data_IF_825471701010
#
_entry.id   IF_825471701010
#
_cell.length_a   1.000
_cell.length_b   1.000
_cell.length_c   1.000
_cell.angle_alpha   90.00
_cell.angle_beta   90.00
_cell.angle_gamma   90.00
#
_symmetry.space_group_name_H-M   'P 1'
#
loop_
_entity.id
_entity.type
_entity.pdbx_description
1 polymer ?
#
# COMPACT_ATOMS: atom_id res chain seq x y z
N UNK A 1 34.21 5.75 -18.80
CA UNK A 1 33.68 5.50 -17.74
C UNK A 1 32.78 5.45 -17.20
N UNK A 2 32.86 6.51 -16.76
CA UNK A 2 31.63 7.28 -15.83
C UNK A 2 30.09 7.08 -16.08
N UNK A 3 29.84 6.82 -17.13
CA UNK A 3 28.21 7.12 -17.87
C UNK A 3 27.41 5.73 -17.48
N UNK A 4 28.53 4.84 -17.40
CA UNK A 4 27.46 3.83 -17.32
C UNK A 4 26.92 3.27 -15.92
N UNK A 5 27.94 3.56 -15.06
CA UNK A 5 26.91 3.49 -13.66
C UNK A 5 26.62 4.09 -13.48
N UNK A 6 26.36 5.59 -13.62
CA UNK A 6 25.13 6.39 -13.29
C UNK A 6 23.76 6.16 -14.05
N UNK A 7 23.40 5.21 -15.37
CA UNK A 7 22.66 5.00 -16.35
C UNK A 7 22.00 4.07 -15.27
N UNK A 8 23.05 2.53 -14.92
CA UNK A 8 22.78 1.87 -14.46
C UNK A 8 22.21 1.86 -12.90
N UNK A 9 22.12 3.15 -12.44
CA UNK A 9 21.72 3.77 -11.12
C UNK A 9 20.24 4.03 -11.02
N UNK A 10 19.72 4.80 -12.24
CA UNK A 10 18.23 4.98 -12.62
C UNK A 10 17.45 4.32 -13.31
N UNK A 11 17.99 2.62 -13.42
CA UNK A 11 17.08 1.88 -14.31
C UNK A 11 16.35 1.30 -12.64
N UNK A 12 16.37 0.72 -11.73
CA UNK A 12 15.84 0.67 -10.89
C UNK A 12 14.83 1.44 -10.40
N UNK A 13 14.75 2.67 -9.68
CA UNK A 13 13.90 3.70 -9.56
C UNK A 13 13.12 3.84 -10.97
N UNK A 14 13.58 4.07 -12.06
CA UNK A 14 12.80 4.02 -13.20
C UNK A 14 11.23 2.93 -13.93
N UNK A 15 12.28 1.75 -13.84
CA UNK A 15 10.79 0.60 -13.48
C UNK A 15 9.96 0.83 -12.63
N UNK A 16 10.45 1.18 -11.23
CA UNK A 16 9.12 1.17 -9.98
C UNK A 16 8.28 2.16 -10.19
N UNK A 17 8.80 3.42 -11.08
CA UNK A 17 7.73 4.30 -11.45
C UNK A 17 6.83 4.45 -13.05
N UNK A 18 7.54 3.74 -13.21
CA UNK A 18 6.61 2.74 -14.89
C UNK A 18 5.80 1.71 -14.28
N UNK A 19 6.30 0.77 -13.30
CA UNK A 19 5.07 0.17 -12.99
C UNK A 19 3.99 1.59 -12.04
N UNK A 20 4.32 1.98 -11.50
CA UNK A 20 3.44 2.82 -10.53
C UNK A 20 2.42 3.25 -11.50
N UNK A 21 2.97 4.16 -12.61
CA UNK A 21 1.95 4.79 -13.20
C UNK A 21 1.16 4.22 -14.33
N UNK A 22 1.75 2.55 -14.28
CA UNK A 22 0.08 1.42 -15.03
C UNK A 22 -0.36 1.40 -14.03
N UNK A 23 -0.39 1.28 -12.48
CA UNK A 23 -0.94 0.81 -11.82
C UNK A 23 -2.14 1.78 -11.43
N UNK A 24 -1.70 3.13 -11.90
CA UNK A 24 -2.64 4.04 -11.69
C UNK A 24 -3.47 4.61 -12.70
N UNK A 25 -3.05 3.97 -13.74
CA UNK A 25 -3.61 3.96 -15.40
C UNK A 25 -4.85 3.09 -15.33
N UNK A 26 -4.49 1.84 -14.42
CA UNK A 26 -4.92 0.74 -14.43
C UNK A 26 -6.60 0.71 -13.37
N UNK A 27 -6.33 2.06 -11.99
CA UNK A 27 -6.96 2.17 -11.02
C UNK A 27 -9.00 2.49 -11.81
N UNK A 28 -8.09 3.27 -13.10
CA UNK A 28 -9.47 4.38 -13.73
C UNK A 28 -9.85 2.83 -14.56
N UNK A 29 -9.49 2.17 -14.97
CA UNK A 29 -10.05 0.96 -15.94
C UNK A 29 -10.42 -0.59 -15.07
N UNK A 30 -10.68 -0.67 -13.77
CA UNK A 30 -10.56 -1.45 -13.15
C UNK A 30 -12.32 -1.72 -12.51
N UNK A 31 -12.99 -2.68 -13.33
CA UNK A 31 -14.07 -2.76 -12.43
C UNK A 31 -13.87 -3.91 -11.20
N UNK A 32 -14.73 -3.47 -9.95
CA UNK A 32 -14.31 -4.59 -8.76
C UNK A 32 -15.58 -5.52 -8.70
N UNK A 33 -15.77 -6.53 -8.52
CA UNK A 33 -16.65 -7.25 -8.28
C UNK A 33 -17.73 -7.53 -7.62
N UNK A 34 -16.77 -7.26 -6.13
CA UNK A 34 -17.51 -7.42 -4.97
C UNK A 34 -17.32 -6.50 -4.02
N UNK A 35 -16.07 -5.91 -3.66
CA UNK A 35 -15.96 -6.02 -2.03
C UNK A 35 -15.66 -4.59 -1.72
N UNK A 36 -15.48 -4.11 -2.78
CA UNK A 36 -14.53 -2.41 -2.45
C UNK A 36 -15.90 -1.38 -2.10
N UNK A 37 -16.92 -1.84 -2.25
CA UNK A 37 -18.17 -1.04 -2.31
C UNK A 37 -18.64 -1.44 -0.65
N UNK A 38 -18.46 -2.39 -0.17
CA UNK A 38 -18.72 -3.09 1.09
C UNK A 38 -17.75 -2.42 2.21
N UNK A 39 -16.23 -2.22 1.79
CA UNK A 39 -15.10 -1.61 2.72
C UNK A 39 -15.84 -0.35 3.17
N UNK A 40 -15.89 0.48 2.05
CA UNK A 40 -16.95 2.18 1.96
C UNK A 40 -17.44 2.08 2.95
N UNK A 41 -18.47 1.57 2.58
CA UNK A 41 -19.79 1.22 2.86
C UNK A 41 -20.00 1.26 4.81
N UNK A 42 -18.68 0.37 5.30
CA UNK A 42 -18.62 0.08 6.75
C UNK A 42 -18.37 1.52 7.19
N UNK A 43 -16.90 2.09 6.73
CA UNK A 43 -16.18 2.94 7.10
C UNK A 43 -17.77 4.21 6.86
N UNK A 44 -18.46 4.50 6.25
CA UNK A 44 -19.62 5.27 6.10
C UNK A 44 -20.42 4.81 7.11
N UNK A 45 -20.81 3.57 7.80
CA UNK A 45 -21.70 3.39 8.69
C UNK A 45 -21.26 4.21 10.06
N UNK A 46 -19.68 3.95 10.43
CA UNK A 46 -19.30 4.20 11.47
C UNK A 46 -18.74 5.82 11.30
N UNK A 47 -18.88 6.30 10.11
CA UNK A 47 -19.00 7.76 10.39
C UNK A 47 -19.96 8.41 10.62
N UNK A 48 -20.95 7.95 10.48
CA UNK A 48 -22.72 8.11 10.65
C UNK A 48 -22.92 7.71 12.05
N UNK A 49 -22.06 6.95 13.24
CA UNK A 49 -22.23 7.06 14.50
C UNK A 49 -22.51 5.25 14.71
N UNK A 50 -22.32 4.62 13.88
CA UNK A 50 -22.77 2.87 14.20
C UNK A 50 -21.80 2.49 14.54
N UNK A 51 -21.87 1.65 15.93
CA UNK A 51 -20.94 1.24 16.82
C UNK A 51 -20.47 -0.58 16.44
N UNK A 52 -18.92 -0.74 16.48
CA UNK A 52 -18.52 -2.03 15.97
C UNK A 52 -19.27 -2.87 17.38
N UNK A 53 -19.41 -4.21 16.70
CA UNK A 53 -19.98 -5.27 17.03
C UNK A 53 -21.52 -5.29 17.87
N UNK A 54 -21.96 -3.84 17.62
CA UNK A 54 -23.69 -3.41 18.15
C UNK A 54 -24.08 -3.28 16.79
N UNK A 55 -23.99 -2.50 16.00
CA UNK A 55 -24.92 -2.37 14.85
C UNK A 55 -24.33 -3.11 13.72
N UNK A 56 -23.02 -3.50 13.65
CA UNK A 56 -22.24 -4.36 12.44
C UNK A 56 -22.09 -5.28 13.42
N UNK A 57 -22.34 -6.48 13.03
CA UNK A 57 -21.67 -8.07 12.65
C UNK A 57 -21.17 -8.72 12.48
N UNK A 58 -20.15 -8.29 11.67
CA UNK A 58 -19.37 -8.89 10.15
C UNK A 58 -17.93 -8.47 11.25
N UNK A 59 -17.59 -9.81 11.13
CA UNK A 59 -15.81 -10.34 11.83
C UNK A 59 -14.99 -9.35 11.35
N UNK A 60 -14.80 -8.83 10.35
CA UNK A 60 -14.12 -8.00 9.30
C UNK A 60 -13.92 -6.85 9.46
N UNK A 61 -14.85 -6.22 10.39
CA UNK A 61 -15.20 -4.87 11.00
C UNK A 61 -14.53 -3.76 11.43
N UNK A 62 -13.20 -4.70 12.10
CA UNK A 62 -12.18 -3.95 12.72
C UNK A 62 -11.14 -3.39 11.75
N UNK A 63 -11.12 -3.23 10.28
CA UNK A 63 -10.41 -2.71 9.13
C UNK A 63 -11.08 -1.22 9.19
N UNK A 64 -12.03 -1.18 9.40
CA UNK A 64 -13.16 0.24 9.09
C UNK A 64 -12.36 1.66 10.03
N UNK A 65 -12.29 1.32 11.07
CA UNK A 65 -11.28 2.39 11.92
C UNK A 65 -10.42 2.98 11.45
N UNK A 66 -9.41 1.89 10.67
CA UNK A 66 -8.44 2.56 9.67
C UNK A 66 -8.73 2.98 8.95
N UNK A 67 -9.66 3.00 8.21
CA UNK A 67 -10.53 3.62 6.73
C UNK A 67 -11.06 4.82 7.30
N UNK A 68 -11.37 5.04 8.43
CA UNK A 68 -12.64 6.35 8.94
C UNK A 68 -11.42 7.95 8.56
N UNK A 69 -9.77 7.79 8.61
CA UNK A 69 -9.35 8.89 8.62
C UNK A 69 -9.72 9.65 7.16
N UNK A 70 -9.04 8.49 6.27
CA UNK A 70 -9.00 8.41 5.08
C UNK A 70 -10.71 8.98 3.98
N UNK A 71 -11.97 8.43 4.98
CA UNK A 71 -13.06 8.25 4.22
C UNK A 71 -13.75 9.82 5.03
N UNK A 72 -13.07 10.27 6.18
CA UNK A 72 -13.21 11.46 6.83
C UNK A 72 -12.78 12.76 5.64
N UNK A 73 -11.39 12.45 5.93
CA UNK A 73 -10.34 13.45 4.66
C UNK A 73 -11.51 13.75 3.52
N UNK A 74 -11.75 12.53 3.00
CA UNK A 74 -12.08 12.60 1.33
C UNK A 74 -13.78 13.33 1.70
N UNK A 75 -14.60 13.39 2.65
CA UNK A 75 -15.43 14.17 2.69
C UNK A 75 -15.58 15.45 3.13
N UNK A 76 -14.51 15.87 4.05
CA UNK A 76 -14.21 17.39 4.35
C UNK A 76 -13.68 18.02 2.96
N UNK A 77 -12.61 17.49 2.23
CA UNK A 77 -12.70 17.75 0.65
C UNK A 77 -13.18 18.14 -0.22
N UNK A 78 -14.79 17.08 -0.45
CA UNK A 78 -14.70 16.83 -1.40
C UNK A 78 -17.03 17.23 -1.36
N UNK A 79 -17.40 17.09 0.45
CA UNK A 79 -18.48 18.00 0.86
C UNK A 79 -19.41 16.51 0.63
N UNK A 80 -18.85 15.19 -0.32
CA UNK A 80 -19.30 14.10 -0.75
C UNK A 80 -18.61 12.91 -0.76
N UNK A 81 -19.35 11.92 -1.42
CA UNK A 81 -18.64 10.42 -1.77
C UNK A 81 -18.73 10.52 -2.90
N UNK A 82 -18.34 10.97 -3.94
CA UNK A 82 -18.41 10.82 -5.59
C UNK A 82 -16.73 11.18 -5.63
N UNK A 83 -16.52 9.56 -6.05
CA UNK A 83 -15.33 9.55 -6.93
C UNK A 83 -14.30 9.08 -5.30
N UNK A 84 -14.96 8.42 -4.01
CA UNK A 84 -14.57 8.13 -3.68
C UNK A 84 -13.87 6.42 -3.56
N UNK A 85 -14.31 5.59 -4.61
CA UNK A 85 -13.81 4.67 -5.25
C UNK A 85 -12.48 4.65 -5.77
N UNK A 86 -12.34 5.68 -6.81
CA UNK A 86 -10.95 5.77 -7.47
C UNK A 86 -9.88 6.38 -6.56
N UNK A 87 -10.70 7.50 -5.84
CA UNK A 87 -9.69 8.13 -4.58
C UNK A 87 -8.93 6.71 -3.60
N UNK A 88 -9.82 5.64 -3.09
CA UNK A 88 -9.13 4.74 -2.44
C UNK A 88 -8.05 3.81 -3.10
N UNK A 89 -8.81 3.63 -4.07
CA UNK A 89 -7.69 2.56 -5.19
C UNK A 89 -6.34 3.34 -5.33
N UNK A 90 -6.09 4.79 -5.74
CA UNK A 90 -5.31 5.65 -5.93
C UNK A 90 -4.44 5.36 -4.87
N UNK A 91 -4.86 5.57 -3.46
CA UNK A 91 -4.31 5.69 -2.19
C UNK A 91 -3.56 4.45 -1.67
N UNK A 92 -4.33 2.97 -2.12
CA UNK A 92 -3.81 1.90 -1.74
C UNK A 92 -2.96 1.89 -2.68
N UNK A 93 -2.52 2.10 -4.19
CA UNK A 93 -1.83 2.31 -5.17
C UNK A 93 -0.19 2.78 -4.51
N UNK A 94 -0.50 3.84 -4.33
CA UNK A 94 0.43 5.16 -3.33
C UNK A 94 1.19 4.63 -2.09
N UNK A 95 -0.07 4.00 -1.14
CA UNK A 95 0.66 3.35 -0.18
C UNK A 95 1.92 2.08 -0.27
N UNK A 96 1.18 1.45 -1.28
CA UNK A 96 1.73 0.07 -1.78
C UNK A 96 3.29 0.28 -2.38
N UNK A 97 3.02 1.44 -3.09
CA UNK A 97 3.86 1.95 -3.81
C UNK A 97 5.42 2.51 -2.84
N UNK A 98 4.90 2.80 -1.76
CA UNK A 98 5.97 3.74 -0.60
C UNK A 98 6.63 2.29 0.01
N UNK A 99 5.83 1.36 0.24
CA UNK A 99 6.28 0.13 0.94
C UNK A 99 7.10 -0.31 -0.24
N UNK A 100 6.96 -0.70 -1.05
CA UNK A 100 7.86 -1.51 -2.57
C UNK A 100 8.92 -0.57 -2.64
N UNK A 101 9.18 0.83 -2.94
CA UNK A 101 10.30 1.66 -2.50
C UNK A 101 10.90 1.96 -1.60
N UNK A 102 10.10 1.44 -0.23
CA UNK A 102 11.45 1.64 1.26
C UNK A 102 12.26 0.06 0.75
N UNK A 103 11.50 -0.87 0.34
CA UNK A 103 11.63 -2.30 0.29
C UNK A 103 13.14 -2.00 -0.71
N UNK A 104 13.09 -1.33 -2.07
CA UNK A 104 13.88 -1.46 -2.63
C UNK A 104 14.95 -0.84 -2.12
N UNK A 105 14.42 -0.06 -1.34
CA UNK A 105 16.18 1.26 -1.04
C UNK A 105 16.54 -0.14 0.32
N UNK A 106 15.86 -0.34 1.42
CA UNK A 106 16.73 -1.49 2.13
C UNK A 106 17.53 -2.23 2.13
N UNK A 107 16.76 -3.23 0.43
CA UNK A 107 17.51 -4.27 0.03
C UNK A 107 18.78 -4.31 -0.97
N UNK A 108 18.57 -2.92 -1.47
CA UNK A 108 19.54 -2.11 -2.79
C UNK A 108 21.15 -2.38 -2.49
N UNK A 109 21.84 -2.51 -1.37
CA UNK A 109 23.30 -2.37 -0.72
C UNK A 109 23.16 -4.49 -0.83
N UNK A 110 22.69 -5.34 -1.25
CA UNK A 110 22.79 -6.63 -1.03
C UNK A 110 22.85 -6.66 -2.13
N UNK A 111 21.65 -6.30 -3.35
CA UNK A 111 21.98 -6.84 -4.69
C UNK A 111 20.56 -5.85 -5.25
N UNK A 112 20.98 -5.61 -6.47
CA UNK A 112 20.21 -4.62 -7.05
C UNK A 112 18.77 -5.08 -8.04
N UNK A 113 19.00 -6.30 -8.39
CA UNK A 113 18.80 -7.07 -9.22
C UNK A 113 17.25 -7.61 -8.42
N UNK A 114 17.97 -7.81 -6.96
CA UNK A 114 16.81 -8.80 -5.73
C UNK A 114 16.21 -8.04 -5.22
N UNK A 115 16.72 -6.38 -5.02
CA UNK A 115 15.92 -5.49 -4.77
C UNK A 115 14.34 -4.79 -5.36
N UNK A 116 14.97 -5.30 -6.40
CA UNK A 116 13.99 -4.33 -7.86
C UNK A 116 12.99 -5.80 -7.51
N UNK A 117 13.09 -7.00 -7.96
CA UNK A 117 12.24 -7.88 -7.74
C UNK A 117 11.57 -7.81 -6.62
N UNK A 118 11.97 -8.00 -5.77
CA UNK A 118 11.29 -8.09 -4.51
C UNK A 118 10.35 -6.84 -4.16
N UNK A 119 10.61 -5.36 -4.74
CA UNK A 119 10.14 -4.36 -4.81
C UNK A 119 8.43 -4.43 -5.85
N UNK A 120 8.97 -5.13 -6.91
CA UNK A 120 8.43 -5.30 -8.11
C UNK A 120 7.11 -6.19 -7.30
N UNK A 121 7.41 -7.02 -6.99
CA UNK A 121 6.58 -8.70 -6.42
C UNK A 121 5.72 -7.92 -5.80
N UNK A 122 5.91 -6.72 -4.34
CA UNK A 122 5.16 -6.13 -3.37
C UNK A 122 4.24 -4.83 -4.14
N UNK A 123 5.02 -4.38 -5.43
CA UNK A 123 3.80 -3.37 -6.01
C UNK A 123 2.80 -3.45 -6.42
N UNK A 124 3.03 -5.19 -7.38
CA UNK A 124 2.08 -5.44 -8.27
C UNK A 124 0.83 -6.72 -7.33
N UNK A 125 1.59 -7.09 -6.34
CA UNK A 125 -0.05 -7.88 -5.14
C UNK A 125 -0.67 -7.40 -5.62
N UNK A 126 -1.91 -7.97 -6.02
CA UNK A 126 -3.45 -7.62 -5.53
C UNK A 126 -4.32 -9.02 -5.09
N UNK A 127 -4.89 -9.01 -4.32
CA UNK A 127 -5.67 -10.13 -3.27
C UNK A 127 -7.13 -9.74 -4.54
N UNK A 128 -7.27 -11.24 -4.92
CA UNK A 128 -9.16 -11.05 -5.06
C UNK A 128 -9.02 -10.47 -6.61
N UNK A 129 -8.32 -9.58 -6.58
CA UNK A 129 -8.79 -8.14 -7.41
C UNK A 129 -8.89 -7.11 -6.90
N UNK A 130 -9.23 -6.68 -5.72
CA UNK A 130 -9.38 -5.87 -4.80
C UNK A 130 -8.16 -4.49 -5.09
N UNK A 131 -8.86 -3.71 -5.43
CA UNK A 131 -7.50 -2.46 -6.37
C UNK A 131 -7.80 -1.33 -4.74
N UNK A 132 -8.57 -1.44 -3.85
CA UNK A 132 -8.90 -0.19 -3.54
C UNK A 132 -8.33 -0.89 -1.80
N UNK A 133 -8.88 0.18 -0.90
CA UNK A 133 -8.52 -0.22 0.26
C UNK A 133 -9.76 -0.88 0.69
N UNK A 134 -9.07 -1.89 1.28
CA UNK A 134 -9.73 -3.33 2.56
C UNK A 134 -8.98 -3.84 3.40
N UNK A 135 -9.57 -4.29 3.96
CA UNK A 135 -8.79 -5.21 5.16
C UNK A 135 -7.65 -6.37 4.65
N UNK A 136 -7.44 -6.56 3.14
CA UNK A 136 -6.52 -7.62 2.77
C UNK A 136 -5.37 -6.20 2.46
N UNK A 137 -5.72 -5.08 2.36
CA UNK A 137 -4.53 -3.98 1.52
C UNK A 137 -4.46 -4.04 2.97
N UNK A 138 -4.91 -3.11 4.35
CA UNK A 138 -4.34 -2.89 5.24
C UNK A 138 -3.49 -3.75 5.57
N UNK A 139 -3.80 -5.11 5.93
CA UNK A 139 -3.11 -6.43 6.74
C UNK A 139 -1.72 -6.25 5.69
N UNK A 140 -1.88 -6.63 4.72
CA UNK A 140 -0.39 -6.61 3.61
C UNK A 140 -0.05 -5.24 4.02
N UNK A 141 -0.08 -3.85 3.76
CA UNK A 141 0.38 -3.20 4.17
C UNK A 141 1.60 -3.12 5.44
N UNK A 142 0.58 -2.95 6.88
CA UNK A 142 1.17 -3.09 7.88
C UNK A 142 2.11 -4.55 8.33
N UNK A 143 1.51 -5.79 7.42
CA UNK A 143 2.89 -6.94 7.86
C UNK A 143 4.17 -6.57 7.26
N UNK A 144 4.08 -5.87 5.58
CA UNK A 144 5.06 -5.88 4.94
C UNK A 144 5.69 -4.68 5.74
N UNK A 145 4.94 -3.29 6.13
CA UNK A 145 5.78 -2.51 6.69
C UNK A 145 6.80 -3.12 8.16
N UNK A 146 5.70 -3.71 9.08
CA UNK A 146 6.71 -4.46 10.21
C UNK A 146 7.78 -5.59 9.95
N UNK A 147 7.67 -6.13 8.81
CA UNK A 147 9.16 -7.14 8.18
C UNK A 147 9.68 -6.22 8.18
N UNK A 148 9.65 -4.90 6.97
CA UNK A 148 10.52 -3.93 6.79
C UNK A 148 11.13 -3.41 7.81
N UNK A 149 10.43 -3.23 9.07
CA UNK A 149 11.26 -2.28 10.09
C UNK A 149 11.90 -3.29 10.74
N UNK A 150 11.61 -4.53 10.95
CA UNK A 150 12.52 -5.85 12.07
C UNK A 150 13.51 -6.07 11.28
N UNK A 151 13.66 -6.09 9.94
CA UNK A 151 15.11 -6.22 8.96
C UNK A 151 15.68 -4.77 9.00
N UNK A 152 15.48 -3.70 9.09
CA UNK A 152 16.18 -2.52 8.92
C UNK A 152 17.02 -2.78 10.25
N UNK A 153 15.47 -2.78 11.95
CA UNK A 153 15.82 -2.72 12.85
C UNK A 153 17.54 -4.14 13.35
N UNK A 154 17.44 -5.06 12.38
CA UNK A 154 18.52 -5.94 12.60
C UNK A 154 19.88 -5.64 11.88
N UNK A 155 19.38 -4.68 11.29
CA UNK A 155 20.50 -4.23 10.32
C UNK A 155 21.34 -3.60 10.96
N UNK A 156 20.36 -2.55 11.70
CA UNK A 156 20.86 -1.61 12.18
C UNK A 156 21.03 -1.76 13.80
N UNK A 157 21.04 -2.50 14.47
CA UNK A 157 20.75 -3.09 15.85
C UNK A 157 22.49 -3.14 16.27
N UNK A 158 22.58 -3.27 17.99
CA UNK A 158 23.95 -3.13 18.45
C UNK A 158 24.55 -4.73 17.77
N UNK A 159 24.01 -5.17 17.63
CA UNK A 159 24.81 -7.07 17.32
C UNK A 159 25.09 -7.17 15.86
N UNK A 160 24.55 -5.96 15.27
CA UNK A 160 24.88 -6.22 13.87
C UNK A 160 26.50 -5.30 13.50
N UNK A 161 26.65 -4.41 15.02
CA UNK A 161 27.80 -3.52 14.72
C UNK A 161 28.69 -4.84 15.34
N UNK A 162 28.44 -5.66 16.55
CA UNK A 162 29.91 -6.62 16.76
C UNK A 162 30.11 -7.69 15.96
N UNK A 163 29.90 -7.72 14.77
CA UNK A 163 29.94 -8.82 13.49
C UNK A 163 30.06 -10.60 13.98
N UNK A 164 28.92 -10.48 15.57
CA UNK A 164 28.35 -11.73 15.51
C UNK A 164 27.03 -12.35 14.30
#
# INVERSE_FOLDING_TARGET
MRSDSSRRGLLGPGLLLAALALLLWRCTLTFCWSDEGFYLALAHRFWLGDLPFVDEWNTAQLYAPFLLPFYALWRAVTGGTAGIYLAARVTAVLLQFALAFALYRALRPRGRGTALAAALLVLVYAKAGIGGLSYYTLCYLFFGTGLLLFYIACETGPAARTGL
#
